data_IF_874688475981
#
_entry.id   IF_874688475981
#
_cell.length_a   1.000
_cell.length_b   1.000
_cell.length_c   1.000
_cell.angle_alpha   90.00
_cell.angle_beta   90.00
_cell.angle_gamma   90.00
#
_symmetry.space_group_name_H-M   'P 1'
#
loop_
_entity.id
_entity.type
_entity.pdbx_description
1 polymer ?
#
# COMPACT_ATOMS: atom_id res chain seq x y z
N UNK A 1 14.25 -14.58 8.27
CA UNK A 1 14.09 -12.84 8.53
C UNK A 1 12.46 -12.97 8.59
N UNK A 2 12.04 -11.52 9.37
CA UNK A 2 10.92 -11.55 9.03
C UNK A 2 11.09 -9.76 8.76
N UNK A 3 11.00 -9.50 7.15
CA UNK A 3 10.63 -8.34 6.69
C UNK A 3 9.51 -7.97 7.05
N UNK A 4 9.02 -6.30 7.29
CA UNK A 4 7.94 -5.42 7.71
C UNK A 4 7.94 -4.41 6.28
N UNK A 5 7.15 -4.30 5.38
CA UNK A 5 6.97 -3.31 4.51
C UNK A 5 5.08 -2.37 4.58
N UNK A 6 5.34 -1.01 4.82
CA UNK A 6 5.02 0.16 5.16
C UNK A 6 4.28 0.41 4.02
N UNK A 7 3.17 0.46 3.18
CA UNK A 7 2.65 0.60 2.02
C UNK A 7 2.86 -0.65 0.88
N UNK A 8 1.66 -0.66 0.04
CA UNK A 8 1.52 -2.12 -0.57
C UNK A 8 1.48 -1.55 -2.12
N UNK A 9 1.91 -0.76 -2.49
CA UNK A 9 1.26 0.04 -3.86
C UNK A 9 3.16 -0.10 -4.87
N UNK A 10 3.27 1.11 -5.41
CA UNK A 10 5.08 0.73 -6.60
C UNK A 10 6.13 0.71 -5.43
N UNK A 11 6.32 1.48 -4.42
CA UNK A 11 7.45 1.14 -3.72
C UNK A 11 8.07 0.04 -2.83
N UNK A 12 6.68 -0.01 -2.02
CA UNK A 12 6.39 -1.05 -1.18
C UNK A 12 6.56 -2.53 -1.63
N UNK A 13 5.82 -3.03 -2.67
CA UNK A 13 5.51 -4.44 -3.51
C UNK A 13 6.44 -4.53 -4.62
N UNK A 14 7.03 -3.06 -4.70
CA UNK A 14 8.39 -3.45 -5.50
C UNK A 14 9.87 -4.51 -4.85
N UNK A 15 9.70 -3.89 -3.21
CA UNK A 15 10.83 -3.77 -2.08
C UNK A 15 10.39 -5.33 -1.65
N UNK A 16 9.16 -5.86 -1.47
CA UNK A 16 8.64 -7.18 -1.84
C UNK A 16 8.98 -8.08 -2.29
N UNK A 17 8.36 -7.93 -3.38
CA UNK A 17 9.09 -8.62 -4.41
C UNK A 17 10.67 -9.07 -4.83
N UNK A 18 11.21 -8.24 -4.63
CA UNK A 18 12.73 -8.19 -4.80
C UNK A 18 13.48 -8.90 -3.40
N UNK A 19 12.87 -8.48 -2.26
CA UNK A 19 13.39 -9.47 -0.86
C UNK A 19 12.91 -10.48 -0.93
N UNK A 20 11.76 -11.21 -1.59
CA UNK A 20 11.35 -12.43 -1.65
C UNK A 20 12.32 -13.48 -2.85
N UNK A 21 12.86 -12.82 -3.43
CA UNK A 21 13.76 -13.33 -4.60
C UNK A 21 15.21 -13.70 -4.04
N UNK A 22 15.60 -13.07 -2.93
CA UNK A 22 16.85 -12.82 -2.50
C UNK A 22 16.75 -14.17 -1.61
N UNK A 23 15.61 -13.83 -0.87
CA UNK A 23 15.56 -15.16 0.50
C UNK A 23 14.05 -15.57 0.51
N UNK A 24 14.17 -16.67 -0.37
CA UNK A 24 12.88 -17.43 -0.59
C UNK A 24 11.92 -17.98 0.97
N UNK A 25 13.01 -17.74 1.79
CA UNK A 25 12.09 -18.44 3.53
C UNK A 25 12.20 -16.98 4.34
N UNK A 26 12.43 -15.66 3.54
CA UNK A 26 11.91 -14.97 4.27
C UNK A 26 10.28 -14.83 4.95
N UNK A 27 10.11 -14.38 6.19
CA UNK A 27 8.22 -13.98 6.62
C UNK A 27 8.47 -12.87 5.69
N UNK A 28 7.50 -12.15 5.09
CA UNK A 28 7.20 -10.92 4.17
C UNK A 28 5.94 -10.45 4.67
N UNK A 29 5.81 -9.38 5.70
CA UNK A 29 4.33 -9.06 5.64
C UNK A 29 4.47 -7.27 5.09
N UNK A 30 3.39 -7.08 4.17
CA UNK A 30 2.95 -5.99 4.00
C UNK A 30 1.69 -5.53 4.47
N UNK A 31 1.85 -4.03 5.02
CA UNK A 31 1.06 -3.13 5.10
C UNK A 31 0.36 -2.04 4.68
N UNK A 32 -1.08 -2.34 3.94
CA UNK A 32 -1.31 -1.21 3.15
C UNK A 32 -2.83 -0.47 4.00
N UNK A 33 -3.08 0.75 3.93
CA UNK A 33 -3.87 1.41 4.29
C UNK A 33 -4.85 1.29 3.41
N UNK A 34 -4.78 1.35 2.06
CA UNK A 34 -6.04 1.64 1.21
C UNK A 34 -6.58 -0.02 0.98
N UNK A 35 -7.37 -0.27 0.17
CA UNK A 35 -8.19 -1.54 0.17
C UNK A 35 -7.51 -2.24 -1.28
N UNK A 36 -6.37 -1.42 -1.78
CA UNK A 36 -5.93 -2.51 -3.36
C UNK A 36 -4.75 -2.05 -3.38
N UNK A 37 -4.01 -3.15 -2.90
CA UNK A 37 -2.19 -3.12 -3.01
C UNK A 37 -2.00 -3.43 -4.39
N UNK A 38 -1.12 -2.66 -4.93
CA UNK A 38 -0.35 -3.02 -6.14
C UNK A 38 -1.80 -2.76 -7.15
N UNK A 39 -2.13 -1.29 -7.10
CA UNK A 39 -2.67 -0.61 -8.11
C UNK A 39 -2.35 -0.14 -9.26
N UNK A 40 -2.76 0.07 -10.27
CA UNK A 40 -1.80 1.25 -11.72
C UNK A 40 -2.55 2.61 -11.37
N UNK A 41 -1.74 3.43 -10.10
CA UNK A 41 -2.08 4.50 -10.02
C UNK A 41 -1.95 5.60 -11.22
N UNK A 42 -0.80 5.55 -11.87
CA UNK A 42 -1.06 6.33 -13.48
C UNK A 42 -2.13 5.98 -14.23
N UNK A 43 -2.58 4.52 -14.00
CA UNK A 43 -4.06 4.53 -14.82
C UNK A 43 -5.19 5.13 -14.46
N UNK A 44 -5.13 5.94 -13.35
CA UNK A 44 -6.32 6.70 -13.01
C UNK A 44 -6.40 8.12 -13.85
N UNK A 45 -6.06 8.73 -14.31
CA UNK A 45 -6.49 9.57 -15.22
C UNK A 45 -7.24 9.28 -16.85
N UNK A 46 -6.56 7.89 -16.95
CA UNK A 46 -7.60 7.03 -18.15
C UNK A 46 -8.84 6.78 -17.63
N UNK A 47 -8.31 6.00 -16.57
CA UNK A 47 -10.22 5.57 -15.68
C UNK A 47 -11.20 6.61 -15.89
N UNK A 48 -10.71 8.16 -15.69
CA UNK A 48 -11.60 8.72 -15.17
C UNK A 48 -12.05 9.36 -17.00
N UNK A 49 -10.93 9.36 -17.56
CA UNK A 49 -11.59 9.94 -19.05
C UNK A 49 -11.92 8.64 -20.03
N UNK A 50 -12.48 8.04 -19.25
CA UNK A 50 -13.17 6.77 -20.08
C UNK A 50 -12.61 6.05 -21.21
N UNK A 51 -11.29 5.97 -21.21
CA UNK A 51 -9.81 5.22 -22.09
C UNK A 51 -9.86 3.89 -21.30
N UNK A 52 -10.08 3.68 -19.82
CA UNK A 52 -9.99 2.60 -18.85
C UNK A 52 -11.58 2.17 -18.40
N UNK A 53 -12.09 1.18 -19.27
CA UNK A 53 -13.33 1.41 -19.29
C UNK A 53 -13.96 0.60 -17.68
N UNK A 54 -13.26 -0.39 -16.90
CA UNK A 54 -13.90 -0.98 -16.01
C UNK A 54 -12.36 -0.64 -15.12
N UNK A 55 -13.01 -0.60 -13.76
CA UNK A 55 -11.76 -0.50 -12.30
C UNK A 55 -11.47 -1.55 -12.84
N UNK A 56 -11.71 -2.93 -12.54
CA UNK A 56 -10.51 -4.31 -12.50
C UNK A 56 -9.47 -3.84 -13.38
N UNK A 57 -9.23 -3.11 -14.16
CA UNK A 57 -8.35 -3.00 -14.83
C UNK A 57 -7.22 -2.19 -14.23
N UNK A 58 -7.56 -1.27 -13.48
CA UNK A 58 -6.46 -0.77 -12.49
C UNK A 58 -5.82 -2.22 -11.48
N UNK A 59 -6.21 -3.03 -10.97
CA UNK A 59 -6.25 -3.98 -9.71
C UNK A 59 -5.12 -5.15 -10.70
N UNK A 60 -3.47 -4.42 -10.86
CA UNK A 60 -2.71 -5.02 -11.65
C UNK A 60 -2.45 -6.71 -10.08
N UNK A 61 -2.80 -6.53 -9.03
CA UNK A 61 -2.02 -8.27 -8.37
C UNK A 61 -3.16 -7.99 -6.87
N UNK A 62 -4.02 -8.84 -6.91
CA UNK A 62 -5.04 -8.75 -5.18
C UNK A 62 -3.60 -9.83 -4.42
N UNK A 63 -4.39 -9.49 -2.91
CA UNK A 63 -3.52 -10.26 -2.02
C UNK A 63 -3.24 -11.73 -2.23
N UNK A 64 -4.52 -11.94 -2.72
CA UNK A 64 -4.28 -13.92 -3.26
C UNK A 64 -3.51 -13.99 -4.08
N UNK A 65 -3.59 -13.29 -5.12
CA UNK A 65 -2.34 -13.53 -5.96
C UNK A 65 -1.02 -13.66 -5.74
N UNK A 66 -0.93 -12.43 -4.64
CA UNK A 66 0.60 -12.55 -4.16
C UNK A 66 0.92 -12.92 -3.38
N UNK A 67 -0.03 -13.63 -2.86
CA UNK A 67 0.40 -15.19 -1.98
C UNK A 67 0.49 -16.37 -2.38
N UNK A 68 -0.08 -16.19 -4.02
CA UNK A 68 0.04 -17.98 -4.50
C UNK A 68 1.47 -17.59 -5.52
N UNK A 69 1.86 -16.24 -5.90
CA UNK A 69 3.29 -16.56 -7.20
C UNK A 69 4.16 -16.00 -5.96
N UNK A 70 4.30 -15.65 -4.86
CA UNK A 70 5.43 -15.23 -4.00
C UNK A 70 5.47 -15.11 -2.98
N UNK A 71 4.49 -15.83 -2.71
CA UNK A 71 4.46 -15.87 -0.53
C UNK A 71 4.58 -15.20 0.31
N UNK A 72 3.86 -13.39 -0.43
CA UNK A 72 4.08 -12.08 0.61
C UNK A 72 2.59 -12.31 1.25
N UNK A 73 2.21 -12.00 2.22
CA UNK A 73 1.26 -11.60 3.14
C UNK A 73 1.33 -10.29 3.26
N UNK A 74 0.28 -10.12 2.19
CA UNK A 74 -0.46 -8.64 2.22
C UNK A 74 -1.66 -8.10 2.92
N UNK A 75 -1.57 -7.04 3.58
CA UNK A 75 -2.82 -7.03 4.20
C UNK A 75 -3.15 -5.66 4.19
N UNK A 76 -4.21 -5.60 2.91
CA UNK A 76 -5.10 -4.10 2.69
C UNK A 76 -5.81 -3.72 3.91
N UNK A 77 -6.39 -2.42 4.17
CA UNK A 77 -7.27 -2.05 5.32
C UNK A 77 -5.91 -2.09 6.54
N UNK A 78 -4.78 -2.23 6.70
CA UNK A 78 -3.86 -2.04 7.97
C UNK A 78 -3.09 -0.94 7.77
N UNK A 79 -3.21 0.30 8.52
CA UNK A 79 -2.68 1.68 8.44
C UNK A 79 -1.54 1.30 9.61
N UNK A 80 0.00 1.47 9.34
CA UNK A 80 0.50 1.27 10.27
C UNK A 80 1.12 3.23 11.02
N UNK A 81 0.84 3.36 11.83
CA UNK A 81 1.03 4.76 12.93
C UNK A 81 1.87 4.82 13.67
N UNK A 82 2.64 3.80 13.90
CA UNK A 82 3.72 4.62 14.72
C UNK A 82 4.98 3.40 14.71
N UNK A 83 6.25 3.74 14.54
CA UNK A 83 7.28 2.53 14.68
C UNK A 83 7.96 2.82 15.11
N UNK A 84 8.50 2.52 16.02
CA UNK A 84 9.82 2.28 17.26
C UNK A 84 11.25 1.44 16.65
N UNK A 85 11.91 2.58 16.63
CA UNK A 85 12.99 1.71 15.71
C UNK A 85 14.13 1.33 16.84
N UNK A 86 13.91 1.19 18.05
CA UNK A 86 14.68 0.63 19.12
C UNK A 86 13.91 -0.81 19.66
N UNK A 87 13.03 -0.98 19.42
CA UNK A 87 12.27 -1.96 20.13
C UNK A 87 12.16 -3.10 18.59
N UNK A 88 12.27 -2.53 17.25
CA UNK A 88 11.95 -3.20 16.03
C UNK A 88 10.47 -3.54 15.87
N UNK A 89 9.49 -2.36 16.11
CA UNK A 89 7.75 -2.70 16.19
C UNK A 89 7.52 -1.95 15.63
N UNK A 90 6.70 -2.30 14.86
CA UNK A 90 5.43 -1.33 13.85
C UNK A 90 3.84 -1.35 15.61
N UNK A 91 3.43 0.16 15.62
CA UNK A 91 2.00 0.11 15.55
C UNK A 91 0.80 0.02 14.45
N UNK A 92 0.13 -1.25 14.40
CA UNK A 92 -0.88 -1.29 13.56
C UNK A 92 -1.97 -1.10 13.52
N UNK A 93 -3.00 0.00 13.09
CA UNK A 93 -4.73 -0.01 13.08
C UNK A 93 -5.07 -0.91 11.77
N UNK A 94 -6.01 -2.02 11.99
CA UNK A 94 -6.48 -2.63 11.12
C UNK A 94 -8.12 -2.75 11.71
N UNK A 95 -8.69 -3.35 10.88
CA UNK A 95 -10.52 -4.02 11.02
C UNK A 95 -11.01 -4.53 12.54
N UNK A 96 -10.17 -5.01 12.81
CA UNK A 96 -9.76 -5.90 13.82
C UNK A 96 -9.31 -5.51 15.75
N UNK A 97 -8.52 -3.97 15.68
CA UNK A 97 -7.96 -3.17 16.54
C UNK A 97 -6.64 -3.09 15.90
N UNK A 98 -6.29 -2.45 17.06
CA UNK A 98 -4.86 -1.48 16.86
C UNK A 98 -3.83 -3.18 17.86
N UNK A 99 -2.39 -3.54 17.28
CA UNK A 99 -2.10 -4.50 17.28
C UNK A 99 -0.26 -4.08 17.21
N UNK A 100 0.54 -4.85 17.77
CA UNK A 100 1.79 -4.34 17.67
C UNK A 100 2.38 -5.50 16.71
N UNK A 101 3.42 -5.39 15.67
CA UNK A 101 4.36 -5.98 15.16
C UNK A 101 5.77 -6.01 15.08
N UNK A 102 6.34 -6.99 15.75
CA UNK A 102 7.67 -7.27 15.05
C UNK A 102 8.25 -6.96 14.12
N UNK A 103 9.55 -6.34 13.49
CA UNK A 103 10.45 -7.14 12.56
C UNK A 103 11.98 -6.81 12.54
N UNK A 104 12.19 -8.07 11.94
CA UNK A 104 13.76 -7.77 11.95
C UNK A 104 14.54 -6.70 11.08
N UNK A 105 13.63 -6.78 9.75
CA UNK A 105 14.08 -5.48 8.64
C UNK A 105 12.63 -4.57 8.26
N UNK A 106 12.59 -3.44 8.00
CA UNK A 106 11.95 -2.27 7.69
C UNK A 106 11.85 -1.92 6.24
N UNK A 107 10.71 -1.65 5.76
CA UNK A 107 10.76 -0.98 4.64
C UNK A 107 9.91 0.10 4.61
N UNK A 108 10.41 1.38 4.71
CA UNK A 108 9.05 2.42 4.43
C UNK A 108 8.93 2.85 3.03
N UNK A 109 7.42 2.56 3.19
CA UNK A 109 6.99 3.56 1.46
C UNK A 109 5.82 4.18 1.37
N UNK A 110 5.35 4.78 2.12
CA UNK A 110 3.95 5.25 2.69
C UNK A 110 3.30 5.90 1.69
N UNK A 111 3.89 6.59 0.48
CA UNK A 111 3.50 7.62 -0.31
C UNK A 111 3.51 8.57 -0.15
N UNK A 112 2.66 9.32 -1.07
CA UNK A 112 2.26 10.24 -0.60
C UNK A 112 0.74 10.68 -0.95
N UNK A 113 0.67 11.90 0.03
CA UNK A 113 -0.94 12.14 -0.83
C UNK A 113 -0.83 14.10 -1.35
N UNK A 114 -2.18 14.08 -2.16
CA UNK A 114 -2.12 15.22 -2.52
C UNK A 114 -2.23 16.14 -1.84
N UNK A 115 -1.63 17.35 -2.42
CA UNK A 115 -1.13 18.66 -2.00
C UNK A 115 -2.71 19.31 -1.89
N UNK A 116 -3.25 20.20 -1.73
CA UNK A 116 -4.08 21.04 -1.97
C UNK A 116 -3.91 21.86 -1.83
N UNK A 117 -3.40 23.47 -2.50
CA UNK A 117 -2.81 24.65 -2.47
C UNK A 117 -3.86 25.56 -2.04
N UNK A 118 -3.48 26.34 -1.04
CA UNK A 118 -4.65 27.52 -0.50
C UNK A 118 -4.87 28.83 -1.92
N UNK A 119 -5.73 27.86 -2.90
CA UNK A 119 -6.15 28.94 -3.79
C UNK A 119 -8.06 29.37 -4.01
N UNK A 120 -8.57 30.29 -3.91
CA UNK A 120 -9.97 30.47 -3.70
C UNK A 120 -10.96 29.23 -4.39
N UNK A 121 -11.60 28.39 -4.01
CA UNK A 121 -12.54 27.25 -4.41
C UNK A 121 -11.81 26.21 -4.50
N UNK A 122 -10.72 26.07 -4.00
CA UNK A 122 -10.38 24.37 -3.39
C UNK A 122 -11.07 23.92 -2.54
N UNK A 123 -11.82 24.18 -1.68
CA UNK A 123 -12.32 23.48 -0.92
C UNK A 123 -13.93 23.19 -1.44
N UNK A 124 -14.38 23.61 -2.21
CA UNK A 124 -15.86 23.26 -3.44
C UNK A 124 -15.65 21.75 -3.55
N UNK A 125 -17.06 21.35 -3.05
CA UNK A 125 -17.29 19.37 -3.28
C UNK A 125 -17.08 19.40 -4.69
N UNK A 126 -16.85 19.78 -5.97
CA UNK A 126 -16.87 19.88 -6.97
C UNK A 126 -15.04 19.50 -7.33
N UNK A 127 -13.97 19.59 -6.53
CA UNK A 127 -12.78 19.39 -6.42
C UNK A 127 -12.25 18.45 -5.63
N UNK A 128 -11.62 17.50 -6.85
CA UNK A 128 -11.76 15.94 -6.23
C UNK A 128 -10.17 16.28 -6.43
N UNK A 129 -9.32 15.06 -5.37
CA UNK A 129 -8.05 14.72 -5.51
C UNK A 129 -8.17 13.37 -6.42
N UNK A 130 -7.49 12.66 -7.32
CA UNK A 130 -6.85 11.62 -8.01
C UNK A 130 -5.98 11.34 -7.58
N UNK A 131 -6.01 10.24 -6.56
CA UNK A 131 -4.80 9.69 -5.78
C UNK A 131 -5.15 7.74 -5.46
N UNK A 132 -6.29 7.26 -5.20
CA UNK A 132 -6.64 6.22 -4.86
C UNK A 132 -8.01 5.71 -6.03
N UNK A 133 -8.03 4.60 -6.45
CA UNK A 133 -9.24 4.02 -6.24
C UNK A 133 -10.44 3.81 -6.00
N UNK A 134 -10.36 4.28 -4.64
CA UNK A 134 -11.47 4.30 -3.49
C UNK A 134 -11.90 5.76 -3.51
#
# INVERSE_FOLDING_TARGET
MKLVVVGGVAGGMSAAARARRLDENAEIVVFERGDHPSFANCGLPYYVGGEIENEESLLVQTPASLKAALNLDVRPGHNVTDVDVTAKTVTVESPSGTHVVSYDALVLAPGAVALRPAIAGIDSARVHTLRTVS
#
